data_IF_293758185146
#
_entry.id   IF_293758185146
#
_cell.length_a   1.000
_cell.length_b   1.000
_cell.length_c   1.000
_cell.angle_alpha   90.00
_cell.angle_beta   90.00
_cell.angle_gamma   90.00
#
_symmetry.space_group_name_H-M   'P 1'
#
loop_
_entity.id
_entity.type
_entity.pdbx_description
1 polymer ?
#
# COMPACT_ATOMS: atom_id res chain seq x y z
N UNK A 1 -20.86 16.42 -11.43
CA UNK A 1 -20.16 15.72 -12.12
C UNK A 1 -21.24 15.30 -12.90
N UNK A 2 -21.35 14.74 -14.48
CA UNK A 2 -22.25 14.36 -14.99
C UNK A 2 -22.02 12.61 -14.83
N UNK A 3 -22.72 11.68 -14.87
CA UNK A 3 -22.35 10.30 -14.87
C UNK A 3 -22.29 9.54 -16.09
N UNK A 4 -21.08 9.58 -16.34
CA UNK A 4 -20.46 8.98 -17.50
C UNK A 4 -20.71 7.63 -17.47
N UNK A 5 -21.01 6.74 -18.67
CA UNK A 5 -20.72 5.69 -18.55
C UNK A 5 -19.55 5.05 -18.68
N UNK A 6 -18.81 4.23 -18.31
CA UNK A 6 -17.98 3.62 -18.68
C UNK A 6 -17.80 1.85 -19.22
N UNK A 7 -18.01 2.03 -20.58
CA UNK A 7 -17.45 0.64 -21.65
C UNK A 7 -16.88 -0.03 -20.98
N UNK A 8 -17.38 -1.44 -21.14
CA UNK A 8 -16.73 -2.82 -21.10
C UNK A 8 -14.92 -2.68 -21.59
N UNK A 9 -14.90 -1.92 -22.74
CA UNK A 9 -13.48 -1.96 -23.67
C UNK A 9 -12.77 -0.64 -22.52
N UNK A 10 -13.37 0.21 -22.66
CA UNK A 10 -12.92 1.35 -21.68
C UNK A 10 -12.49 0.77 -20.47
N UNK A 11 -12.86 0.48 -19.33
CA UNK A 11 -13.01 -0.50 -18.26
C UNK A 11 -11.54 -1.59 -18.64
N UNK A 12 -11.41 -1.83 -19.50
CA UNK A 12 -10.24 -3.31 -19.57
C UNK A 12 -9.37 -2.52 -20.40
N UNK A 13 -9.39 -1.12 -20.90
CA UNK A 13 -8.14 -0.33 -21.13
C UNK A 13 -6.83 -0.84 -20.12
N UNK A 14 -6.03 -0.57 -20.81
CA UNK A 14 -5.04 -0.27 -19.68
C UNK A 14 -4.34 0.83 -19.34
N UNK A 15 -5.49 1.95 -19.58
CA UNK A 15 -5.68 3.29 -19.18
C UNK A 15 -6.08 3.16 -17.56
N UNK A 16 -7.23 2.47 -17.70
CA UNK A 16 -8.19 2.07 -16.89
C UNK A 16 -8.05 1.17 -15.48
N UNK A 17 -6.94 -0.05 -16.10
CA UNK A 17 -6.44 -0.86 -15.26
C UNK A 17 -5.81 -0.60 -14.23
N UNK A 18 -5.91 -0.53 -13.14
CA UNK A 18 -5.13 -0.20 -11.97
C UNK A 18 -5.72 -1.62 -10.66
N UNK A 19 -4.69 -1.99 -10.05
CA UNK A 19 -4.70 -2.48 -9.24
C UNK A 19 -4.43 -1.66 -7.59
N UNK A 20 -4.60 -1.97 -6.22
CA UNK A 20 -4.63 -1.51 -5.37
C UNK A 20 -4.31 -2.54 -4.46
N UNK A 21 -2.43 -2.48 -3.88
CA UNK A 21 -2.04 -3.99 -3.25
C UNK A 21 -0.88 -3.50 -2.24
N UNK A 22 -1.28 -4.12 -1.00
CA UNK A 22 -1.10 -4.02 0.37
C UNK A 22 0.16 -5.65 0.64
N UNK A 23 1.44 -5.59 0.54
CA UNK A 23 1.87 -6.80 0.97
C UNK A 23 3.06 -6.48 2.60
N UNK A 24 2.51 -7.57 3.18
CA UNK A 24 3.44 -7.90 4.43
C UNK A 24 4.28 -8.72 4.95
N UNK A 25 5.60 -7.94 5.34
CA UNK A 25 6.28 -9.99 5.33
C UNK A 25 7.26 -8.70 6.95
N UNK A 26 7.72 -9.91 7.49
CA UNK A 26 8.91 -9.13 8.67
C UNK A 26 9.75 -8.86 8.18
N UNK A 27 10.96 -8.16 9.06
CA UNK A 27 11.77 -7.05 8.70
C UNK A 27 12.98 -7.83 7.61
N UNK A 28 14.02 -7.67 6.73
CA UNK A 28 14.73 -8.53 6.43
C UNK A 28 14.18 -9.60 5.00
N UNK A 29 13.10 -9.48 4.97
CA UNK A 29 12.35 -10.55 4.33
C UNK A 29 12.32 -10.25 2.58
N UNK A 30 12.73 -9.16 1.93
CA UNK A 30 13.48 -8.13 0.76
C UNK A 30 11.82 -7.48 0.05
N UNK A 31 11.02 -6.99 0.58
CA UNK A 31 9.83 -6.05 0.43
C UNK A 31 10.14 -5.37 -0.70
N UNK A 32 11.26 -4.14 -0.15
CA UNK A 32 11.56 -3.26 -0.99
C UNK A 32 12.22 -3.86 -2.49
N UNK A 33 12.80 -5.10 -1.98
CA UNK A 33 13.71 -6.00 -3.55
C UNK A 33 12.55 -6.17 -4.32
N UNK A 34 11.56 -5.86 -3.91
CA UNK A 34 10.39 -6.55 -4.76
C UNK A 34 9.94 -5.35 -6.13
N UNK A 35 10.37 -4.00 -5.82
CA UNK A 35 10.88 -3.13 -6.80
C UNK A 35 11.23 -3.40 -8.06
N UNK A 36 12.90 -4.38 -7.96
CA UNK A 36 13.67 -4.63 -9.28
C UNK A 36 12.63 -5.50 -10.12
N UNK A 37 11.13 -5.76 -9.89
CA UNK A 37 9.90 -6.75 -10.45
C UNK A 37 9.59 -5.81 -11.25
N UNK A 38 9.59 -4.29 -10.94
CA UNK A 38 8.83 -3.33 -11.89
C UNK A 38 9.00 -2.61 -13.02
N UNK A 39 8.46 -2.34 -14.07
CA UNK A 39 8.92 -1.34 -14.74
C UNK A 39 9.45 -0.24 -14.28
N UNK A 40 11.28 0.43 -14.34
CA UNK A 40 11.60 1.08 -13.55
C UNK A 40 11.61 2.51 -14.09
N UNK A 41 10.23 2.70 -15.54
CA UNK A 41 10.47 3.92 -15.85
C UNK A 41 9.01 4.23 -15.26
N UNK A 42 7.71 3.46 -15.48
CA UNK A 42 6.46 3.76 -15.10
C UNK A 42 6.91 3.86 -13.38
N UNK A 43 7.46 3.40 -12.74
CA UNK A 43 7.43 3.37 -11.42
C UNK A 43 8.00 4.40 -10.62
N UNK A 44 7.12 4.73 -9.70
CA UNK A 44 7.92 5.79 -8.30
C UNK A 44 8.03 4.83 -6.98
N UNK A 45 8.71 5.10 -6.35
CA UNK A 45 9.11 4.87 -4.86
C UNK A 45 8.65 5.83 -3.83
N UNK A 46 7.56 6.03 -3.34
CA UNK A 46 7.63 7.10 -2.20
C UNK A 46 8.34 6.26 -1.08
N UNK A 47 9.64 6.96 -0.53
CA UNK A 47 10.88 6.60 0.58
C UNK A 47 10.75 7.29 1.67
N UNK A 48 9.32 6.61 2.52
CA UNK A 48 9.28 6.91 4.25
C UNK A 48 10.19 6.20 5.03
N UNK A 49 10.65 5.27 5.01
CA UNK A 49 12.01 4.29 5.52
C UNK A 49 13.37 4.66 5.58
N UNK A 50 14.28 5.38 4.41
CA UNK A 50 14.72 5.36 3.81
C UNK A 50 15.79 4.16 3.86
N UNK A 51 15.02 3.55 3.10
CA UNK A 51 15.49 1.52 2.87
C UNK A 51 16.05 1.41 1.69
N UNK A 52 16.46 2.68 0.82
CA UNK A 52 16.37 2.43 -0.23
C UNK A 52 18.07 1.64 -0.73
N UNK A 53 19.04 1.26 0.51
CA UNK A 53 20.30 0.61 0.40
C UNK A 53 19.70 -1.04 -0.11
N UNK A 54 19.01 -1.80 -0.04
CA UNK A 54 18.35 -2.99 -0.78
C UNK A 54 17.76 -2.79 -2.26
N UNK A 55 18.44 -1.83 -2.82
CA UNK A 55 17.61 -1.71 -4.18
C UNK A 55 18.77 -0.26 -5.04
N UNK A 56 19.88 -0.76 -4.61
CA UNK A 56 20.86 0.28 -5.00
C UNK A 56 21.45 0.05 -6.43
N UNK A 57 20.57 -1.17 -7.48
CA UNK A 57 21.02 -1.33 -8.74
C UNK A 57 19.91 -0.95 -9.25
N UNK A 58 18.41 -0.62 -8.71
CA UNK A 58 17.40 -0.33 -9.06
C UNK A 58 17.01 1.00 -9.97
N UNK A 59 16.70 0.92 -10.93
CA UNK A 59 16.94 2.15 -11.96
C UNK A 59 15.71 3.11 -12.32
N UNK A 60 14.77 2.97 -10.57
CA UNK A 60 13.79 3.61 -10.90
C UNK A 60 13.67 4.93 -10.60
N UNK A 61 12.58 6.10 -10.32
CA UNK A 61 12.90 7.01 -9.16
C UNK A 61 12.51 6.94 -7.90
N UNK A 62 12.93 7.42 -7.04
CA UNK A 62 12.06 7.61 -5.80
C UNK A 62 11.93 9.02 -5.29
N UNK A 63 10.85 9.30 -4.43
CA UNK A 63 11.02 10.52 -3.86
C UNK A 63 10.88 10.18 -2.08
N UNK A 64 11.77 11.33 -1.84
CA UNK A 64 11.88 10.63 0.09
C UNK A 64 10.66 11.47 0.82
N UNK A 65 10.26 10.99 1.77
CA UNK A 65 8.96 11.58 2.19
C UNK A 65 9.51 11.57 3.93
N UNK A 66 9.41 12.94 4.51
CA UNK A 66 9.40 12.96 5.87
C UNK A 66 8.83 13.30 7.02
N UNK A 67 7.62 13.83 6.52
CA UNK A 67 6.45 13.86 7.00
C UNK A 67 5.07 13.43 6.57
N UNK A 68 3.95 13.47 7.40
CA UNK A 68 2.65 13.17 6.94
C UNK A 68 2.05 13.88 5.59
N UNK A 69 2.63 15.09 5.97
CA UNK A 69 2.25 16.52 5.02
C UNK A 69 2.92 16.34 3.88
N UNK A 70 3.67 15.98 3.54
CA UNK A 70 4.98 15.46 2.73
C UNK A 70 3.87 14.25 1.31
N UNK A 71 3.42 13.22 2.68
CA UNK A 71 2.91 12.04 2.10
C UNK A 71 1.19 12.86 1.55
N UNK A 72 1.13 12.94 2.01
CA UNK A 72 -0.12 13.87 1.95
C UNK A 72 -0.43 14.89 0.44
N UNK A 73 0.54 15.54 0.01
CA UNK A 73 0.63 16.19 -0.51
C UNK A 73 0.94 15.74 -1.99
N UNK A 74 1.83 14.59 -1.66
CA UNK A 74 1.66 13.63 -2.86
C UNK A 74 1.12 12.95 -3.09
N UNK A 75 -0.07 12.29 -2.28
CA UNK A 75 -1.02 11.37 -3.05
C UNK A 75 -2.24 12.27 -3.65
N UNK A 76 -2.33 13.75 -2.91
CA UNK A 76 -3.07 14.56 -3.63
C UNK A 76 -2.29 15.12 -5.08
N UNK A 77 -1.67 15.36 -5.78
CA UNK A 77 -1.00 15.49 -6.70
C UNK A 77 -1.09 14.29 -7.88
N UNK A 78 -0.79 12.91 -7.40
CA UNK A 78 -1.23 11.73 -7.61
C UNK A 78 -2.38 11.38 -8.16
N UNK A 79 -3.54 11.77 -6.82
CA UNK A 79 -4.69 11.23 -7.08
C UNK A 79 -5.74 12.32 -7.70
N UNK A 80 -5.29 14.06 -7.55
CA UNK A 80 -6.25 14.82 -8.22
C UNK A 80 -6.90 15.32 -6.75
N UNK A 81 -8.27 16.37 -7.00
CA UNK A 81 -9.04 16.65 -6.22
C UNK A 81 -10.26 15.75 -6.00
N UNK A 82 -10.35 15.17 -4.60
CA UNK A 82 -11.55 14.58 -4.52
C UNK A 82 -12.37 15.30 -4.45
N UNK A 83 -13.72 14.84 -5.26
CA UNK A 83 -14.78 15.75 -5.80
C UNK A 83 -16.00 15.48 -4.09
N UNK A 84 -15.63 14.46 -3.36
CA UNK A 84 -16.40 14.26 -2.46
C UNK A 84 -16.19 15.40 -1.10
N UNK A 85 -15.14 15.72 -1.42
CA UNK A 85 -14.55 16.44 -0.31
C UNK A 85 -14.90 18.19 -0.28
N UNK A 86 -15.08 18.62 0.43
CA UNK A 86 -15.51 20.23 1.01
C UNK A 86 -14.10 21.00 -0.09
N UNK A 87 -14.58 21.86 -0.85
CA UNK A 87 -13.20 22.55 -1.65
C UNK A 87 -11.93 23.18 -1.06
N UNK A 88 -12.28 23.38 0.60
CA UNK A 88 -10.84 24.11 1.25
C UNK A 88 -10.09 22.66 2.29
N UNK A 89 -10.92 21.54 2.09
CA UNK A 89 -10.40 20.53 2.65
C UNK A 89 -8.76 19.89 2.17
N UNK A 90 -8.27 19.04 3.05
CA UNK A 90 -7.09 18.29 2.68
C UNK A 90 -7.11 17.93 1.14
N UNK A 91 -8.14 17.22 0.74
CA UNK A 91 -8.32 16.59 -0.73
C UNK A 91 -9.14 17.32 -1.88
N UNK A 92 -9.41 18.84 -1.30
CA UNK A 92 -10.51 19.54 -2.19
C UNK A 92 -9.67 20.01 -2.95
N UNK A 93 -10.84 20.36 -3.67
CA UNK A 93 -10.25 21.60 -5.37
C UNK A 93 -9.29 22.52 -4.95
N UNK A 94 -9.73 23.07 -3.81
CA UNK A 94 -8.86 24.58 -3.50
C UNK A 94 -7.20 24.13 -3.18
N UNK A 95 -7.75 23.16 -2.25
CA UNK A 95 -5.99 22.91 -1.76
C UNK A 95 -5.02 22.25 -2.82
N UNK A 96 -5.71 20.96 -3.57
CA UNK A 96 -4.85 20.44 -5.31
C UNK A 96 -4.23 21.57 -5.45
N UNK A 97 -5.37 22.95 -6.09
CA UNK A 97 -5.21 23.81 -6.83
C UNK A 97 -3.55 24.80 -6.42
N UNK A 98 -3.64 24.75 -4.95
CA UNK A 98 -3.00 25.81 -4.02
C UNK A 98 -1.67 24.65 -4.17
N UNK A 99 -1.29 23.14 -4.07
CA UNK A 99 -0.54 22.61 -4.38
C UNK A 99 0.45 22.80 -5.84
N UNK A 100 -0.85 23.13 -7.21
CA UNK A 100 -0.26 23.07 -8.29
C UNK A 100 0.36 24.21 -8.44
N UNK A 101 0.13 25.30 -7.81
CA UNK A 101 0.81 26.60 -7.35
C UNK A 101 2.29 26.81 -7.08
N UNK A 102 1.70 26.05 -5.96
CA UNK A 102 3.34 25.71 -4.73
C UNK A 102 4.18 24.98 -5.79
N UNK A 103 3.65 24.15 -6.86
CA UNK A 103 5.02 23.43 -7.32
C UNK A 103 5.44 23.57 -8.53
N UNK A 104 4.62 24.62 -9.29
CA UNK A 104 4.43 24.89 -10.69
C UNK A 104 5.92 25.26 -11.16
N UNK A 105 6.94 24.65 -12.15
CA UNK A 105 7.97 25.20 -12.55
C UNK A 105 8.72 23.54 -12.21
N UNK A 106 8.37 22.80 -11.18
CA UNK A 106 9.48 21.46 -10.42
C UNK A 106 9.82 20.61 -11.26
N UNK A 107 8.78 20.57 -12.08
CA UNK A 107 8.36 19.18 -13.01
C UNK A 107 7.82 18.00 -12.22
N UNK A 108 7.41 18.20 -10.57
CA UNK A 108 6.76 17.35 -9.50
C UNK A 108 5.65 16.62 -10.72
N UNK A 109 4.52 17.71 -11.42
CA UNK A 109 3.58 17.01 -11.73
C UNK A 109 3.65 16.52 -12.86
N UNK A 110 4.32 17.14 -14.38
CA UNK A 110 4.51 16.30 -14.69
C UNK A 110 5.22 14.52 -15.36
N UNK A 111 6.70 14.80 -13.79
CA UNK A 111 6.75 13.52 -13.47
C UNK A 111 5.65 12.26 -12.72
N UNK A 112 5.04 12.97 -12.05
CA UNK A 112 4.11 12.03 -11.35
C UNK A 112 3.24 11.60 -12.51
N UNK A 113 2.47 12.17 -13.56
CA UNK A 113 1.94 12.24 -14.69
C UNK A 113 2.07 10.63 -15.18
N UNK A 114 3.43 10.54 -15.49
CA UNK A 114 3.62 9.64 -16.18
C UNK A 114 3.91 8.35 -15.84
N UNK A 115 4.05 8.22 -14.33
CA UNK A 115 4.07 7.34 -13.54
C UNK A 115 3.10 6.37 -13.12
N UNK A 116 2.84 4.89 -14.03
CA UNK A 116 2.02 4.49 -13.59
C UNK A 116 1.57 3.64 -12.52
N UNK A 117 2.86 3.51 -11.95
CA UNK A 117 2.95 2.13 -10.58
C UNK A 117 3.83 3.43 -9.53
N UNK A 118 2.58 3.45 -8.12
CA UNK A 118 3.19 4.13 -7.03
C UNK A 118 3.68 3.17 -5.86
N UNK A 119 4.52 3.31 -5.46
CA UNK A 119 5.28 2.12 -4.45
C UNK A 119 5.46 2.51 -3.50
N UNK A 120 4.66 2.70 -2.21
CA UNK A 120 5.17 2.97 -0.92
C UNK A 120 5.79 2.32 -0.57
N UNK A 121 7.21 3.15 0.66
CA UNK A 121 8.06 2.19 1.02
C UNK A 121 8.03 2.95 2.80
N UNK A 122 7.52 2.80 3.17
CA UNK A 122 6.40 1.48 4.02
C UNK A 122 5.08 2.59 4.42
N UNK A 123 3.95 1.82 4.52
CA UNK A 123 2.91 1.82 5.42
C UNK A 123 2.62 2.07 6.94
N UNK A 124 3.95 1.06 7.18
CA UNK A 124 4.09 0.63 8.80
C UNK A 124 4.54 2.39 8.85
N UNK A 125 5.85 3.02 8.55
CA UNK A 125 6.30 4.68 8.55
C UNK A 125 5.45 5.49 8.94
N UNK A 126 4.46 5.47 7.29
CA UNK A 126 3.67 6.55 7.00
C UNK A 126 2.68 6.70 8.53
N UNK A 127 2.03 5.06 8.81
CA UNK A 127 1.34 5.23 9.83
C UNK A 127 2.21 6.10 11.44
N UNK A 128 3.42 5.69 11.61
CA UNK A 128 3.89 6.54 12.58
C UNK A 128 4.10 8.19 12.49
N UNK A 129 4.09 8.31 11.08
CA UNK A 129 4.37 9.93 10.80
C UNK A 129 2.95 10.31 10.62
N UNK A 130 1.88 9.73 10.85
CA UNK A 130 0.26 10.55 10.72
C UNK A 130 0.74 10.10 12.50
N UNK A 131 0.73 9.73 12.98
CA UNK A 131 0.60 9.62 14.59
C UNK A 131 1.72 10.75 15.22
N UNK A 132 2.51 11.46 14.83
CA UNK A 132 3.78 12.38 14.99
C UNK A 132 3.05 13.49 14.68
N UNK A 133 1.82 13.76 13.26
CA UNK A 133 1.09 14.66 13.30
C UNK A 133 -0.01 14.92 14.22
N UNK A 134 -0.76 13.90 13.93
CA UNK A 134 -1.80 13.73 14.88
C UNK A 134 -2.12 14.02 16.36
N UNK A 135 -1.05 13.83 17.15
CA UNK A 135 -0.12 14.07 18.15
C UNK A 135 -0.14 16.33 18.33
N UNK A 136 -0.01 16.84 17.19
CA UNK A 136 0.38 18.39 17.18
C UNK A 136 -0.93 19.03 16.66
N UNK A 137 -2.09 18.43 16.34
CA UNK A 137 -3.51 18.86 16.35
C UNK A 137 -4.66 18.79 17.35
N UNK A 138 -5.15 20.15 17.44
CA UNK A 138 -6.14 20.41 18.08
C UNK A 138 -7.01 19.53 18.71
N UNK A 139 -7.39 18.51 18.34
CA UNK A 139 -8.29 17.39 18.47
C UNK A 139 -7.37 16.01 19.12
N UNK A 140 -5.85 16.30 19.35
CA UNK A 140 -5.32 15.58 19.98
C UNK A 140 -5.03 16.22 21.60
N UNK A 141 -5.92 17.33 21.96
CA UNK A 141 -6.28 18.39 23.41
C UNK A 141 -7.50 18.12 23.66
N UNK A 142 -7.57 17.88 25.14
CA UNK A 142 -8.79 17.97 25.81
C UNK A 142 -9.58 19.78 25.72
N UNK A 143 -10.51 20.09 24.87
CA UNK A 143 -11.08 21.36 25.74
C UNK A 143 -11.09 21.51 26.83
N UNK A 144 -11.64 20.77 27.90
CA UNK A 144 -12.00 21.06 29.04
C UNK A 144 -10.31 21.40 29.95
N UNK A 145 -9.22 21.05 29.55
CA UNK A 145 -8.10 20.85 30.31
C UNK A 145 -7.01 21.39 29.63
N UNK A 146 -6.99 21.45 28.63
CA UNK A 146 -5.68 21.26 27.33
C UNK A 146 -4.50 20.32 27.55
N UNK A 147 -4.53 19.15 28.56
CA UNK A 147 -3.64 18.37 28.25
C UNK A 147 -3.65 17.21 26.89
N UNK A 148 -2.86 16.61 26.27
CA UNK A 148 -2.92 15.36 25.71
C UNK A 148 -3.50 15.08 25.80
N UNK A 149 -4.68 14.54 24.87
CA UNK A 149 -5.55 13.11 24.58
C UNK A 149 -5.32 12.17 23.68
N UNK A 150 -4.92 11.12 24.07
CA UNK A 150 -4.41 9.88 23.62
C UNK A 150 -5.61 9.31 22.75
N UNK A 151 -6.94 9.52 23.05
CA UNK A 151 -8.05 9.12 22.02
C UNK A 151 -8.22 10.04 21.07
N UNK A 152 -8.65 11.24 21.15
CA UNK A 152 -8.63 12.14 19.72
C UNK A 152 -7.37 12.18 19.24
N UNK A 153 -5.83 11.46 19.44
CA UNK A 153 -5.09 11.87 18.43
C UNK A 153 -4.80 10.21 17.78
N UNK A 154 -5.61 9.37 18.20
CA UNK A 154 -5.58 7.82 17.72
C UNK A 154 -6.60 7.86 16.91
N UNK A 155 -7.91 8.61 17.26
CA UNK A 155 -9.27 8.89 16.21
C UNK A 155 -8.49 9.69 14.69
N UNK A 156 -7.67 10.44 15.40
CA UNK A 156 -7.06 12.05 14.37
C UNK A 156 -6.93 10.78 13.07
N UNK A 157 -5.52 10.06 13.69
CA UNK A 157 -4.88 8.85 12.69
C UNK A 157 -5.17 8.01 11.97
N UNK A 158 -6.31 7.70 12.26
CA UNK A 158 -7.06 6.41 11.94
C UNK A 158 -7.66 7.00 10.73
N UNK A 159 -8.26 8.17 10.82
CA UNK A 159 -9.09 9.04 9.63
C UNK A 159 -8.54 9.36 8.80
N UNK A 160 -6.68 10.08 9.21
CA UNK A 160 -5.68 10.81 8.37
C UNK A 160 -5.44 9.40 7.16
N UNK A 161 -5.16 8.65 8.09
CA UNK A 161 -4.51 7.18 6.96
C UNK A 161 -4.90 6.93 6.46
N UNK A 162 -6.70 6.29 6.61
CA UNK A 162 -7.84 5.94 6.14
C UNK A 162 -7.87 6.47 4.90
N UNK A 163 -8.09 7.96 5.01
CA UNK A 163 -8.26 8.73 3.83
C UNK A 163 -7.16 9.55 2.76
N UNK A 164 -5.89 9.34 3.14
CA UNK A 164 -5.13 8.60 2.29
C UNK A 164 -4.62 7.72 1.20
N UNK A 165 -4.67 6.40 1.98
CA UNK A 165 -4.82 4.94 1.44
C UNK A 165 -5.91 5.23 0.43
N UNK A 166 -7.66 5.84 0.47
CA UNK A 166 -8.65 5.54 -0.36
C UNK A 166 -8.61 6.43 -1.46
N UNK A 167 -7.82 8.10 -1.03
CA UNK A 167 -7.25 8.78 -2.27
C UNK A 167 -6.32 8.00 -3.17
N UNK A 168 -5.19 7.10 -2.68
CA UNK A 168 -4.52 6.99 -3.66
C UNK A 168 -5.11 5.73 -3.97
N UNK A 169 -6.06 4.79 -3.66
CA UNK A 169 -6.50 3.50 -4.20
C UNK A 169 -7.84 4.19 -5.22
N UNK A 170 -8.08 5.17 -5.23
CA UNK A 170 -9.10 6.24 -6.24
C UNK A 170 -8.18 6.88 -7.21
N UNK A 171 -6.30 7.14 -7.42
CA UNK A 171 -6.26 7.54 -8.43
C UNK A 171 -6.25 6.63 -9.89
N UNK A 172 -6.84 7.66 -11.13
CA UNK A 172 -6.91 6.96 -11.98
C UNK A 172 -5.93 6.77 -12.87
N UNK A 173 -5.85 5.43 -13.18
CA UNK A 173 -4.41 4.27 -14.13
C UNK A 173 -3.44 4.51 -13.05
N UNK A 174 -3.23 4.97 -12.15
CA UNK A 174 -2.13 4.02 -10.77
C UNK A 174 -2.60 3.30 -10.15
N UNK A 175 -1.66 2.16 -10.59
CA UNK A 175 -1.37 0.85 -9.11
C UNK A 175 -0.75 1.43 -8.19
N UNK A 176 -1.24 0.68 -6.70
CA UNK A 176 -1.01 1.17 -6.21
C UNK A 176 0.02 0.41 -5.08
N UNK A 177 1.27 0.45 -4.75
CA UNK A 177 1.59 -0.76 -4.07
C UNK A 177 2.08 -0.55 -3.21
N UNK A 178 1.24 -0.78 -1.33
CA UNK A 178 1.88 -0.42 0.08
C UNK A 178 2.67 -1.45 0.47
N UNK A 179 4.11 -1.53 1.14
CA UNK A 179 4.54 -2.41 1.96
C UNK A 179 4.82 -2.05 3.17
N UNK A 180 4.43 -2.82 4.11
CA UNK A 180 4.68 -2.93 5.23
C UNK A 180 5.31 -4.08 6.20
N UNK A 181 5.74 -3.96 7.54
CA UNK A 181 5.87 -4.81 8.57
C UNK A 181 5.09 -5.98 8.65
N UNK A 182 5.26 -6.92 8.56
CA UNK A 182 4.33 -8.34 9.50
C UNK A 182 5.03 -8.45 10.87
N UNK A 183 4.26 -8.74 11.62
CA UNK A 183 4.56 -8.96 13.16
C UNK A 183 4.00 -10.52 13.48
N UNK A 184 4.74 -11.17 14.14
CA UNK A 184 4.00 -12.05 15.08
C UNK A 184 3.81 -11.68 16.70
N UNK A 185 2.63 -11.81 16.49
CA UNK A 185 2.03 -11.31 18.20
C UNK A 185 1.77 -12.74 19.10
N UNK A 186 1.84 -12.33 20.16
CA UNK A 186 1.04 -14.04 20.95
C UNK A 186 0.22 -12.82 21.82
N UNK A 187 -1.01 -13.67 22.45
CA UNK A 187 -2.11 -13.46 23.28
C UNK A 187 -1.49 -13.60 23.87
N UNK A 188 -2.58 -13.26 25.56
CA UNK A 188 -2.16 -13.75 27.17
C UNK A 188 -2.47 -15.38 26.93
N UNK A 189 -3.23 -16.13 26.17
CA UNK A 189 -2.98 -17.57 26.06
C UNK A 189 -1.71 -18.15 25.46
N UNK A 190 -0.86 -17.73 24.56
CA UNK A 190 0.17 -18.17 23.63
C UNK A 190 -0.14 -18.32 22.79
N UNK A 191 -1.35 -18.10 21.93
CA UNK A 191 -1.67 -18.02 20.64
C UNK A 191 -0.99 -17.13 19.95
N UNK A 192 -0.11 -17.26 18.73
CA UNK A 192 0.29 -16.41 17.98
C UNK A 192 -0.53 -15.87 16.91
N UNK A 193 -0.73 -15.03 16.58
CA UNK A 193 -0.68 -14.16 15.18
C UNK A 193 -0.60 -13.44 14.23
N UNK A 194 -0.39 -13.47 13.07
CA UNK A 194 0.17 -12.62 12.47
C UNK A 194 -0.16 -11.46 12.01
N UNK A 195 0.16 -9.97 12.12
CA UNK A 195 -0.83 -9.02 12.26
C UNK A 195 -0.31 -7.81 11.08
N UNK A 196 -0.30 -7.08 10.56
CA UNK A 196 0.56 -5.80 10.04
C UNK A 196 0.97 -5.01 11.07
N UNK A 197 1.96 -4.61 11.47
CA UNK A 197 2.58 -3.65 12.10
C UNK A 197 2.39 -2.26 11.59
N UNK A 198 1.33 -1.54 12.09
CA UNK A 198 0.89 0.01 12.38
C UNK A 198 0.23 0.86 13.57
N UNK A 199 0.60 2.02 13.72
CA UNK A 199 0.47 2.68 14.70
C UNK A 199 -1.53 2.87 14.05
N UNK A 200 -1.96 2.37 15.57
CA UNK A 200 -3.48 2.39 15.89
C UNK A 200 -3.97 0.83 15.31
N UNK A 201 -4.94 0.83 15.29
CA UNK A 201 -5.83 -0.57 15.19
C UNK A 201 -6.74 -0.51 13.75
N UNK A 202 -7.48 1.05 13.79
CA UNK A 202 -8.68 1.42 12.57
C UNK A 202 -7.74 1.01 11.45
N UNK A 203 -6.60 1.43 10.88
CA UNK A 203 -6.16 1.51 9.65
C UNK A 203 -5.87 0.23 9.39
N UNK A 204 -5.47 -0.66 10.23
CA UNK A 204 -4.82 -2.47 10.12
C UNK A 204 -6.28 -2.86 9.49
N UNK A 205 -6.97 -2.73 10.38
CA UNK A 205 -8.43 -3.54 10.14
C UNK A 205 -9.35 -2.96 8.57
N UNK A 206 -9.46 -1.90 8.75
CA UNK A 206 -9.93 -1.30 7.09
C UNK A 206 -9.20 -1.63 6.55
N UNK A 207 -7.65 -1.84 5.91
CA UNK A 207 -7.10 -1.76 4.89
C UNK A 207 -7.62 -3.07 4.02
N UNK A 208 -8.02 -4.34 4.95
CA UNK A 208 -8.56 -5.30 3.24
C UNK A 208 -9.84 -4.92 2.77
N UNK A 209 -10.58 -4.15 3.10
CA UNK A 209 -11.92 -3.49 2.91
C UNK A 209 -11.03 -2.69 1.69
N UNK A 210 -10.10 -1.80 2.18
CA UNK A 210 -9.79 -0.64 0.91
C UNK A 210 -8.92 -1.19 -0.30
N UNK A 211 -7.62 -1.72 -0.19
CA UNK A 211 -7.17 -2.15 -1.15
C UNK A 211 -7.58 -3.72 -2.12
N UNK A 212 -7.56 -4.06 -3.14
CA UNK A 212 -7.87 -5.07 -3.79
C UNK A 212 -7.27 -6.35 -3.47
N UNK A 213 -5.92 -6.14 -3.24
CA UNK A 213 -5.17 -7.37 -3.03
C UNK A 213 -4.37 -7.11 -1.27
N UNK A 214 -4.21 -8.16 -0.67
CA UNK A 214 -3.67 -8.42 0.18
C UNK A 214 -2.52 -9.35 0.62
N UNK A 215 -1.53 -9.26 0.49
CA UNK A 215 -0.16 -10.57 0.21
C UNK A 215 0.79 -10.72 1.48
N UNK A 216 1.01 -11.46 1.76
CA UNK A 216 2.30 -11.62 2.97
C UNK A 216 3.31 -12.21 1.84
N UNK A 217 4.63 -11.52 1.98
CA UNK A 217 6.05 -12.37 1.85
C UNK A 217 6.61 -13.10 2.99
N UNK A 218 6.74 -14.01 2.97
CA UNK A 218 7.21 -14.77 3.98
C UNK A 218 8.56 -15.69 3.47
N UNK A 219 9.42 -16.61 4.36
CA UNK A 219 9.92 -17.53 4.13
C UNK A 219 9.95 -18.80 4.08
N UNK A 220 10.00 -19.35 3.34
CA UNK A 220 9.80 -21.22 3.24
C UNK A 220 10.51 -22.27 2.51
N UNK A 221 10.34 -23.31 3.64
CA UNK A 221 11.14 -25.00 3.26
C UNK A 221 10.09 -25.67 2.56
N UNK A 222 10.58 -26.83 2.18
CA UNK A 222 9.84 -28.17 1.71
C UNK A 222 9.45 -28.70 2.53
N UNK A 223 8.64 -29.76 2.76
CA UNK A 223 8.47 -30.82 3.13
C UNK A 223 8.88 -31.84 2.54
N UNK A 224 8.92 -33.36 2.80
CA UNK A 224 9.20 -34.46 2.51
C UNK A 224 8.41 -34.58 1.34
N UNK A 225 7.06 -33.89 1.01
CA UNK A 225 6.11 -34.27 -0.78
C UNK A 225 6.54 -33.05 -1.02
N UNK A 226 7.40 -32.23 -0.81
CA UNK A 226 7.87 -31.14 -1.77
C UNK A 226 6.48 -30.09 -1.73
N UNK A 227 5.67 -29.87 -0.66
CA UNK A 227 4.57 -28.92 -0.03
C UNK A 227 5.30 -28.16 0.45
N UNK A 228 4.53 -26.58 0.37
CA UNK A 228 5.18 -25.45 1.27
C UNK A 228 5.46 -25.41 2.48
N UNK A 229 6.39 -25.20 3.53
CA UNK A 229 6.08 -25.32 5.00
C UNK A 229 6.58 -23.79 5.37
N UNK A 230 6.12 -23.15 6.11
CA UNK A 230 6.39 -21.69 6.69
C UNK A 230 7.88 -22.13 7.62
N UNK A 231 8.86 -21.43 7.30
CA UNK A 231 10.34 -21.62 8.05
C UNK A 231 10.88 -20.15 7.60
N UNK A 232 10.75 -19.50 8.89
CA UNK A 232 11.36 -18.38 9.38
C UNK A 232 13.02 -18.29 9.10
N UNK A 233 13.45 -19.15 9.34
CA UNK A 233 15.17 -19.55 8.68
C UNK A 233 15.09 -20.20 7.34
N UNK A 234 14.63 -20.29 6.51
CA UNK A 234 14.38 -20.96 5.20
C UNK A 234 14.77 -19.61 4.21
N UNK A 235 15.38 -19.96 3.29
CA UNK A 235 15.57 -18.82 1.88
C UNK A 235 14.64 -18.25 0.69
N UNK A 236 14.00 -19.36 0.95
CA UNK A 236 12.75 -19.20 -0.57
C UNK A 236 11.78 -18.35 -0.25
N UNK A 237 11.68 -16.95 -0.90
CA UNK A 237 10.61 -16.28 -0.48
C UNK A 237 9.44 -16.49 -1.28
N UNK A 238 8.50 -16.41 -0.80
CA UNK A 238 6.91 -16.61 -1.51
C UNK A 238 6.30 -15.55 -1.15
N UNK A 239 4.86 -15.16 -1.68
CA UNK A 239 3.68 -14.14 -1.80
C UNK A 239 2.67 -15.03 -1.22
N UNK A 240 2.50 -14.92 -0.40
CA UNK A 240 0.96 -15.63 0.08
C UNK A 240 -0.43 -14.79 -0.12
N UNK A 241 -1.04 -15.28 -1.16
CA UNK A 241 -2.09 -14.45 -1.86
C UNK A 241 -3.62 -14.99 -1.64
N UNK A 242 -3.83 -16.07 -0.89
CA UNK A 242 -5.37 -16.09 -0.43
C UNK A 242 -5.36 -16.46 0.78
N UNK A 243 -6.84 -15.80 1.43
CA UNK A 243 -7.53 -15.96 2.59
C UNK A 243 -7.71 -17.83 3.22
N UNK A 244 -7.46 -17.76 4.00
CA UNK A 244 -7.66 -19.10 4.80
C UNK A 244 -5.90 -20.30 4.24
N UNK A 245 -5.21 -19.72 3.89
CA UNK A 245 -3.97 -20.34 3.79
C UNK A 245 -3.71 -21.29 5.14
N UNK A 246 -2.97 -22.19 4.88
CA UNK A 246 -2.50 -23.15 6.38
C UNK A 246 -1.70 -22.69 7.52
N UNK A 247 -1.00 -21.08 7.15
CA UNK A 247 -0.05 -20.48 7.60
C UNK A 247 -0.53 -19.53 9.01
N UNK A 248 -1.66 -19.00 8.54
CA UNK A 248 -2.45 -17.76 9.19
C UNK A 248 -2.33 -16.42 8.60
N UNK A 249 -1.15 -16.63 7.61
CA UNK A 249 -0.71 -15.14 7.09
C UNK A 249 -2.07 -14.30 6.40
N UNK A 250 -2.25 -13.15 6.91
CA UNK A 250 -2.82 -12.63 5.97
C UNK A 250 -2.85 -12.09 4.73
N UNK A 251 -3.72 -12.30 4.11
CA UNK A 251 -3.97 -12.82 2.62
C UNK A 251 -4.89 -12.33 1.99
N UNK A 252 -5.21 -11.86 0.96
CA UNK A 252 -6.62 -11.44 0.13
C UNK A 252 -6.53 -11.45 -1.29
N UNK A 253 -7.14 -12.33 -2.20
CA UNK A 253 -7.26 -12.19 -3.23
C UNK A 253 -8.88 -12.24 -4.24
N UNK A 254 -9.07 -10.31 -4.56
CA UNK A 254 -10.25 -10.42 -4.77
C UNK A 254 -10.13 -10.50 -6.62
N UNK A 255 -9.08 -10.49 -7.25
CA UNK A 255 -9.14 -10.96 -8.43
C UNK A 255 -9.80 -12.29 -9.24
N UNK A 256 -9.25 -13.74 -7.93
CA UNK A 256 -9.21 -14.62 -7.68
C UNK A 256 -8.30 -15.52 -8.84
N UNK A 257 -7.48 -14.75 -9.19
CA UNK A 257 -6.95 -15.21 -10.38
C UNK A 257 -4.80 -15.77 -9.90
N UNK A 258 -4.65 -15.86 -8.35
CA UNK A 258 -3.93 -15.82 -8.39
C UNK A 258 -3.90 -17.37 -7.69
N UNK A 259 -2.66 -18.01 -7.45
CA UNK A 259 -2.00 -19.17 -6.53
C UNK A 259 -2.19 -19.01 -5.19
N UNK A 260 -2.34 -19.76 -4.62
CA UNK A 260 -1.75 -19.77 -2.82
C UNK A 260 -0.72 -19.39 -2.82
N UNK A 261 0.37 -19.64 -3.49
CA UNK A 261 1.32 -18.50 -3.09
C UNK A 261 2.02 -18.31 -5.06
N UNK A 262 2.70 -17.04 -4.88
CA UNK A 262 3.29 -17.08 -5.85
C UNK A 262 4.49 -16.61 -5.60
N UNK A 263 5.70 -16.50 -7.02
CA UNK A 263 7.05 -16.03 -6.56
C UNK A 263 6.96 -14.88 -6.49
N UNK A 264 8.27 -14.22 -5.70
CA UNK A 264 8.64 -12.35 -5.46
C UNK A 264 8.83 -11.73 -6.21
N UNK A 265 8.00 -12.21 -7.60
CA UNK A 265 7.64 -10.93 -8.34
C UNK A 265 6.72 -10.26 -8.93
N UNK A 266 6.48 -9.00 -8.45
CA UNK A 266 5.40 -7.87 -8.86
C UNK A 266 4.86 -7.69 -9.62
N UNK A 267 5.80 -7.78 -10.91
CA UNK A 267 5.49 -7.64 -12.70
C UNK A 267 4.57 -8.80 -12.80
N UNK A 268 5.28 -10.04 -12.89
CA UNK A 268 4.30 -11.06 -12.83
C UNK A 268 2.99 -11.28 -12.02
N UNK A 269 3.07 -11.01 -11.16
CA UNK A 269 1.60 -11.00 -9.93
C UNK A 269 0.87 -9.84 -10.75
N UNK A 270 1.08 -8.68 -11.13
CA UNK A 270 0.18 -7.99 -11.01
C UNK A 270 -0.02 -8.07 -12.56
N UNK A 271 0.59 -8.85 -13.48
CA UNK A 271 -0.07 -9.32 -15.00
C UNK A 271 -0.92 -10.29 -14.78
N UNK A 272 -0.73 -11.14 -13.68
CA UNK A 272 -2.05 -12.16 -13.40
C UNK A 272 -3.01 -11.82 -12.55
N UNK A 273 -2.82 -10.84 -11.88
CA UNK A 273 -4.09 -9.97 -11.45
C UNK A 273 -5.24 -9.36 -12.61
N UNK A 274 -4.55 -8.85 -13.77
CA UNK A 274 -4.89 -7.98 -14.52
C UNK A 274 -5.64 -8.63 -15.46
N UNK A 275 -5.12 -10.02 -15.71
CA UNK A 275 -5.61 -11.25 -17.06
C UNK A 275 -5.02 -11.27 -17.51
N UNK A 276 -3.70 -10.56 -17.72
CA UNK A 276 -2.44 -9.96 -19.03
C UNK A 276 -1.60 -11.68 -18.79
N UNK A 277 -1.71 -12.30 -17.64
CA UNK A 277 -1.11 -13.53 -18.04
C UNK A 277 -2.29 -14.66 -17.84
N UNK A 278 -1.86 -15.89 -18.44
CA UNK A 278 -2.52 -17.04 -18.57
C UNK A 278 -2.67 -18.03 -17.25
N UNK A 279 -3.81 -17.89 -16.70
CA UNK A 279 -3.92 -18.57 -15.38
C UNK A 279 -3.25 -19.93 -15.88
N UNK A 280 -2.38 -20.83 -15.11
CA UNK A 280 -2.36 -21.93 -14.99
C UNK A 280 -3.01 -22.61 -13.51
N UNK A 281 -4.07 -23.22 -13.80
CA UNK A 281 -4.51 -23.55 -12.43
C UNK A 281 -3.85 -25.03 -12.30
N UNK A 282 -2.90 -25.17 -11.26
CA UNK A 282 -2.28 -26.55 -10.67
C UNK A 282 -3.74 -27.40 -10.52
N UNK A 283 -4.99 -26.81 -10.59
CA UNK A 283 -5.81 -27.95 -10.07
C UNK A 283 -6.82 -28.39 -11.41
N UNK A 284 -5.99 -28.91 -12.61
CA UNK A 284 -6.75 -29.63 -13.66
C UNK A 284 -6.61 -31.33 -13.64
N UNK A 285 -6.60 -31.98 -12.86
CA UNK A 285 -6.75 -33.36 -12.68
C UNK A 285 -8.01 -33.87 -11.88
#
# INVERSE_FOLDING_TARGET
>A
MACRIITADERLSAAENKTSLAIFGPPGVGKTSLLKSLPAEETVCLDLEAGMKSVQDWRGDSIPVRSFADFRDLAVLIGGPDPAQHPQSWYGAEYHAWLQQQYLGTGIEDFLSRKRIVFVDSITDLTRQAMAYARQQPEAFSDRTGKPDVRGAYGLLGREVIQALKHLQHARGKTVIFVGVLEKVADEFGATTWQPQMEGTKAARELPGIVDQVVSMQLFGRDAKGDWVLDETATERRLVCKSGNPWGLPAKDRSGRLDLTEPPDLGALLARIDGRAPHQSAFAS
#
